data_IF_981423372140
#
_entry.id   IF_981423372140
#
_cell.length_a   1.000
_cell.length_b   1.000
_cell.length_c   1.000
_cell.angle_alpha   90.00
_cell.angle_beta   90.00
_cell.angle_gamma   90.00
#
_symmetry.space_group_name_H-M   'P 1'
#
loop_
_entity.id
_entity.type
_entity.pdbx_description
1 polymer ?
#
# COMPACT_ATOMS: atom_id res chain seq x y z
N UNK A 1 81.81 18.64 -38.10
CA UNK A 1 81.26 17.22 -38.32
C UNK A 1 79.82 17.30 -37.88
N UNK A 2 78.47 16.99 -38.69
CA UNK A 2 77.39 17.36 -38.35
C UNK A 2 76.61 15.70 -37.65
N UNK A 3 76.10 15.55 -36.87
CA UNK A 3 74.99 13.98 -36.94
C UNK A 3 73.89 14.97 -35.58
N UNK A 4 72.88 15.70 -36.11
CA UNK A 4 71.07 15.36 -36.21
C UNK A 4 70.80 14.82 -35.32
N UNK A 5 69.99 14.67 -34.49
CA UNK A 5 68.90 14.23 -34.07
C UNK A 5 67.62 14.68 -33.98
N UNK A 6 66.76 14.41 -35.81
CA UNK A 6 65.19 14.09 -35.55
C UNK A 6 64.94 12.50 -34.95
N UNK A 7 63.75 13.16 -34.44
CA UNK A 7 63.00 11.82 -33.96
C UNK A 7 62.61 11.87 -32.28
N UNK A 8 61.19 12.33 -31.81
CA UNK A 8 59.98 11.86 -32.11
C UNK A 8 59.21 12.54 -32.01
N UNK A 9 58.34 12.93 -32.36
CA UNK A 9 56.94 13.63 -32.73
C UNK A 9 55.74 12.85 -32.79
N UNK A 10 55.71 12.06 -31.46
CA UNK A 10 54.02 11.48 -31.26
C UNK A 10 53.50 11.73 -30.53
N UNK A 11 52.17 12.83 -30.43
CA UNK A 11 51.07 12.26 -30.50
C UNK A 11 50.76 11.63 -28.30
N UNK A 12 50.53 12.57 -27.73
CA UNK A 12 49.08 11.97 -26.90
C UNK A 12 48.34 12.87 -26.06
N UNK A 13 47.67 13.10 -27.22
CA UNK A 13 46.53 14.23 -26.99
C UNK A 13 45.57 13.23 -26.69
N UNK A 14 45.36 12.08 -25.82
CA UNK A 14 44.03 11.15 -25.39
C UNK A 14 44.41 10.93 -23.32
N UNK A 15 43.84 11.17 -22.79
CA UNK A 15 42.13 11.31 -22.75
C UNK A 15 41.71 11.40 -21.16
N UNK A 16 41.76 12.45 -21.05
CA UNK A 16 41.60 13.02 -19.47
C UNK A 16 39.92 13.09 -19.53
N UNK A 17 39.64 13.34 -20.84
CA UNK A 17 38.03 13.57 -20.65
C UNK A 17 37.64 12.01 -21.11
N UNK A 18 37.75 10.88 -21.40
CA UNK A 18 37.59 9.68 -21.39
C UNK A 18 37.35 8.68 -20.45
N UNK A 19 38.11 9.46 -19.48
CA UNK A 19 38.38 8.50 -17.75
C UNK A 19 37.26 9.13 -16.85
N UNK A 20 36.72 10.10 -17.30
CA UNK A 20 35.93 10.82 -16.44
C UNK A 20 34.13 10.59 -16.64
N UNK A 21 34.22 10.60 -18.00
CA UNK A 21 33.15 10.45 -18.32
C UNK A 21 32.47 8.74 -18.28
N UNK A 22 33.85 7.82 -18.30
CA UNK A 22 33.46 6.56 -18.23
C UNK A 22 32.96 6.06 -16.61
N UNK A 23 34.07 6.94 -15.58
CA UNK A 23 33.57 6.80 -14.42
C UNK A 23 32.42 7.01 -14.02
N UNK A 24 31.68 8.48 -14.42
CA UNK A 24 30.73 8.87 -13.93
C UNK A 24 29.67 8.39 -14.59
N UNK A 25 29.44 7.31 -15.68
CA UNK A 25 28.27 6.76 -16.21
C UNK A 25 28.46 5.26 -15.03
N UNK A 26 29.60 4.77 -15.13
CA UNK A 26 29.82 3.81 -14.16
C UNK A 26 29.29 3.51 -12.61
N UNK A 27 29.31 5.25 -11.83
CA UNK A 27 28.92 5.25 -11.08
C UNK A 27 27.89 5.79 -10.66
N UNK A 28 27.18 6.14 -11.58
CA UNK A 28 25.57 6.20 -11.93
C UNK A 28 24.85 4.98 -12.07
N UNK A 29 25.37 3.96 -12.81
CA UNK A 29 24.68 2.54 -13.07
C UNK A 29 25.00 1.90 -12.04
N UNK A 30 26.06 1.82 -11.27
CA UNK A 30 25.72 1.18 -10.07
C UNK A 30 25.37 1.89 -8.51
N UNK A 31 25.09 3.41 -8.77
CA UNK A 31 23.89 3.98 -7.65
C UNK A 31 22.79 3.90 -8.15
N UNK A 32 22.45 3.19 -8.94
CA UNK A 32 20.74 3.07 -9.81
C UNK A 32 20.62 1.64 -9.71
N UNK A 33 21.58 0.56 -10.10
CA UNK A 33 21.43 -0.74 -9.06
C UNK A 33 21.69 -0.80 -7.35
N UNK A 34 22.14 -0.03 -6.66
CA UNK A 34 22.16 -0.17 -5.51
C UNK A 34 20.63 0.45 -4.83
N UNK A 35 20.40 1.79 -5.16
CA UNK A 35 19.07 2.11 -5.29
C UNK A 35 17.72 1.34 -5.31
N UNK A 36 17.78 0.13 -6.93
CA UNK A 36 17.03 -0.72 -6.93
C UNK A 36 16.56 -1.87 -6.39
N UNK A 37 18.43 -2.31 -5.72
CA UNK A 37 18.43 -3.58 -5.04
C UNK A 37 17.68 -3.12 -3.15
N UNK A 38 18.07 -1.74 -3.11
CA UNK A 38 16.93 -1.07 -1.78
C UNK A 38 15.62 -1.17 -1.95
N UNK A 39 15.42 -0.70 -3.23
CA UNK A 39 13.92 -1.13 -3.59
C UNK A 39 13.25 -2.21 -3.46
N UNK A 40 13.91 -2.77 -4.03
CA UNK A 40 13.88 -4.57 -3.86
C UNK A 40 13.52 -5.16 -2.20
N UNK A 41 14.61 -4.96 -1.77
CA UNK A 41 14.90 -5.11 -0.46
C UNK A 41 13.43 -4.98 0.56
N UNK A 42 13.29 -3.01 0.14
CA UNK A 42 12.32 -2.58 1.40
C UNK A 42 10.95 -3.27 0.62
N UNK A 43 10.48 -3.91 -0.85
CA UNK A 43 9.22 -4.21 -1.08
C UNK A 43 9.13 -5.67 -0.51
N UNK A 44 10.40 -6.85 -0.53
CA UNK A 44 10.28 -8.03 0.05
C UNK A 44 10.02 -7.92 1.63
N UNK A 45 10.22 -6.79 2.63
CA UNK A 45 10.67 -6.78 4.05
C UNK A 45 8.72 -6.00 4.13
N UNK A 46 8.43 -5.24 3.59
CA UNK A 46 7.20 -5.13 3.30
C UNK A 46 5.80 -5.64 3.19
N UNK A 47 6.24 -6.80 2.29
CA UNK A 47 5.59 -7.70 1.83
C UNK A 47 5.39 -9.02 2.52
N UNK A 48 6.54 -8.98 3.35
CA UNK A 48 6.90 -9.99 4.61
C UNK A 48 5.99 -9.75 6.02
N UNK A 49 6.24 -8.50 6.17
CA UNK A 49 5.41 -7.77 7.43
C UNK A 49 3.80 -7.99 7.30
N UNK A 50 3.25 -7.75 5.65
CA UNK A 50 2.02 -7.95 5.43
C UNK A 50 1.57 -8.78 5.39
N UNK A 51 2.11 -10.04 5.18
CA UNK A 51 1.85 -11.15 5.83
C UNK A 51 2.07 -12.03 6.99
N UNK A 52 2.77 -11.28 7.46
CA UNK A 52 2.43 -11.25 8.74
C UNK A 52 2.09 -11.31 9.84
N UNK A 53 1.62 -10.20 9.37
CA UNK A 53 0.60 -9.25 10.10
C UNK A 53 -0.67 -9.53 11.15
N UNK A 54 -0.94 -9.64 12.06
CA UNK A 54 -2.53 -10.21 12.10
C UNK A 54 -3.40 -9.12 12.33
N UNK A 55 -3.00 -7.99 12.16
CA UNK A 55 -4.29 -7.42 11.53
C UNK A 55 -4.42 -7.38 10.25
N UNK A 56 -3.52 -7.29 9.16
CA UNK A 56 -3.95 -7.62 7.87
C UNK A 56 -4.58 -9.03 7.67
N UNK A 57 -4.35 -10.03 8.54
CA UNK A 57 -4.88 -11.19 8.75
C UNK A 57 -6.57 -11.11 8.94
N UNK A 58 -6.64 -10.19 9.80
CA UNK A 58 -8.09 -10.57 10.19
C UNK A 58 -8.66 -9.03 9.47
N UNK A 59 -8.21 -8.45 8.87
CA UNK A 59 -9.27 -7.56 7.90
C UNK A 59 -9.49 -8.35 6.86
N UNK A 60 -8.65 -9.52 6.10
CA UNK A 60 -9.23 -10.50 5.17
C UNK A 60 -10.06 -11.02 5.63
N UNK A 61 -9.82 -11.95 7.24
CA UNK A 61 -11.49 -12.38 7.97
C UNK A 61 -12.42 -11.95 7.02
N UNK A 62 -12.77 -10.55 8.28
CA UNK A 62 -13.77 -9.74 8.32
C UNK A 62 -14.44 -9.64 7.37
N UNK A 63 -13.48 -9.09 5.93
CA UNK A 63 -14.01 -8.82 4.44
C UNK A 63 -14.49 -9.82 4.04
N UNK A 64 -14.60 -11.52 4.59
CA UNK A 64 -14.71 -13.09 4.09
C UNK A 64 -13.50 -13.06 2.49
N UNK A 65 -12.30 -12.62 2.31
CA UNK A 65 -11.51 -13.01 1.60
C UNK A 65 -10.86 -14.17 2.05
N UNK A 66 -11.10 -14.94 1.87
CA UNK A 66 -10.56 -16.85 1.51
C UNK A 66 -9.10 -16.89 1.71
N UNK A 67 -8.45 -17.41 2.82
CA UNK A 67 -7.13 -18.12 3.01
C UNK A 67 -6.37 -17.84 1.49
N UNK A 68 -7.04 -18.57 0.08
CA UNK A 68 -6.49 -18.70 -1.12
C UNK A 68 -6.01 -17.29 -2.12
N UNK A 69 -6.74 -16.33 -1.66
CA UNK A 69 -6.68 -14.98 -2.37
C UNK A 69 -5.23 -14.24 -1.50
N UNK A 70 -4.31 -13.95 -2.42
CA UNK A 70 -2.75 -13.73 -2.01
C UNK A 70 -2.99 -12.27 -1.72
N UNK A 71 -2.65 -12.14 -0.30
CA UNK A 71 -2.73 -10.20 -0.50
C UNK A 71 -2.54 -9.43 -1.24
N UNK A 72 -1.23 -9.79 -1.82
CA UNK A 72 -0.31 -9.42 -2.83
C UNK A 72 -0.96 -8.87 -3.93
N UNK A 73 -1.92 -8.78 -3.73
CA UNK A 73 -3.19 -8.24 -5.45
C UNK A 73 -3.56 -6.77 -5.00
N UNK A 74 -3.29 -7.29 -3.71
CA UNK A 74 -4.47 -5.61 -3.50
C UNK A 74 -3.16 -4.35 -2.69
N UNK A 75 -2.03 -4.89 -3.05
CA UNK A 75 -0.84 -3.73 -2.90
C UNK A 75 -0.67 -2.58 -3.74
N UNK A 76 -0.50 -1.62 -3.55
CA UNK A 76 -0.23 -0.40 -3.66
C UNK A 76 1.45 -0.63 -4.64
N UNK A 77 1.79 0.18 -5.89
CA UNK A 77 3.15 0.05 -6.18
C UNK A 77 4.37 0.90 -5.12
N UNK A 78 3.62 1.62 -4.26
CA UNK A 78 4.34 1.84 -2.69
C UNK A 78 4.12 0.69 -1.88
N UNK A 79 4.00 -0.94 -2.01
CA UNK A 79 3.95 -1.46 -1.35
C UNK A 79 2.95 -1.27 -0.18
N UNK A 80 2.14 -0.86 -0.24
CA UNK A 80 1.01 -0.51 0.81
C UNK A 80 -0.40 -1.39 0.64
N UNK A 81 -0.63 -1.34 1.54
CA UNK A 81 -2.32 -2.47 1.49
C UNK A 81 -3.40 -1.49 0.68
N UNK A 82 -4.07 -1.31 -0.31
CA UNK A 82 -4.95 -1.05 -0.87
C UNK A 82 -6.53 -1.35 -0.25
N UNK A 83 -6.39 -0.69 0.85
CA UNK A 83 -7.94 -1.19 1.57
C UNK A 83 -9.20 -0.57 1.41
N UNK A 84 -9.10 0.98 0.42
CA UNK A 84 -10.07 1.62 -0.41
C UNK A 84 -10.61 0.55 -1.36
N UNK A 85 -10.16 -0.27 -2.15
CA UNK A 85 -10.30 -1.17 -2.95
C UNK A 85 -10.89 -3.00 -2.65
N UNK A 86 -10.11 -3.13 -1.47
CA UNK A 86 -10.41 -4.00 -0.87
C UNK A 86 -12.11 -3.79 -0.10
N UNK A 87 -12.26 -2.51 0.38
CA UNK A 87 -13.73 -2.72 0.48
C UNK A 87 -14.70 -1.96 -0.01
N UNK A 88 -14.16 -1.59 -1.09
CA UNK A 88 -15.33 -1.50 -2.41
C UNK A 88 -15.37 -2.79 -3.23
N UNK A 89 -14.63 -4.12 -3.07
CA UNK A 89 -14.84 -5.14 -3.71
C UNK A 89 -15.34 -5.90 -2.73
N UNK A 90 -15.21 -6.03 -1.05
CA UNK A 90 -15.85 -7.28 -0.15
C UNK A 90 -16.39 -6.58 0.88
N UNK A 91 -16.56 -4.97 1.20
CA UNK A 91 -17.02 -4.36 2.33
C UNK A 91 -18.80 -4.69 2.59
N UNK A 92 -19.30 -4.93 1.25
CA UNK A 92 -21.02 -5.78 1.02
C UNK A 92 -20.87 -6.64 2.49
N UNK A 93 -19.95 -7.69 2.14
CA UNK A 93 -20.18 -8.95 3.64
C UNK A 93 -19.79 -8.42 4.89
N UNK A 94 -19.53 -7.00 4.83
CA UNK A 94 -18.71 -6.77 6.57
C UNK A 94 -20.53 -6.80 6.88
N UNK A 95 -20.32 -7.66 8.48
CA UNK A 95 -22.04 -7.34 9.30
C UNK A 95 -21.43 -6.17 9.94
N UNK A 96 -22.78 -5.95 10.55
CA UNK A 96 -22.48 -4.15 11.09
C UNK A 96 -22.30 -4.49 12.47
N UNK A 97 -21.96 -6.04 13.31
CA UNK A 97 -21.45 -6.08 13.93
C UNK A 97 -19.83 -6.24 14.10
N UNK A 98 -19.45 -6.32 13.57
CA UNK A 98 -18.16 -6.22 13.15
C UNK A 98 -17.30 -5.02 12.50
N UNK A 99 -18.11 -3.63 12.69
CA UNK A 99 -17.30 -2.75 12.29
C UNK A 99 -16.54 -2.10 13.44
N UNK A 100 -17.15 -2.37 14.35
CA UNK A 100 -15.82 -1.86 15.47
C UNK A 100 -14.56 -2.32 15.53
N UNK A 101 -14.40 -3.73 15.44
CA UNK A 101 -13.65 -4.53 15.67
C UNK A 101 -12.63 -4.22 13.92
N UNK A 102 -13.68 -3.74 12.62
CA UNK A 102 -13.07 -3.63 11.37
C UNK A 102 -12.25 -2.22 11.82
N UNK A 103 -12.56 -0.89 12.85
CA UNK A 103 -11.87 0.06 12.99
C UNK A 103 -10.79 0.12 13.69
N UNK A 104 -10.97 -0.91 14.91
CA UNK A 104 -9.45 -0.99 15.38
C UNK A 104 -7.98 -1.95 14.49
N UNK A 105 -8.60 -2.61 13.70
CA UNK A 105 -7.46 -3.74 13.02
C UNK A 105 -7.05 -2.58 11.77
N UNK A 106 -8.12 -1.47 11.44
CA UNK A 106 -7.59 -0.47 10.51
C UNK A 106 -6.70 0.24 10.84
N UNK A 107 -7.21 0.70 12.25
CA UNK A 107 -5.86 1.60 12.83
C UNK A 107 -4.73 0.93 13.10
N UNK A 108 -4.62 -0.13 13.84
CA UNK A 108 -3.71 -1.05 13.77
C UNK A 108 -2.42 -0.97 12.75
N UNK A 109 -3.20 -1.36 11.25
CA UNK A 109 -2.68 -1.50 9.63
C UNK A 109 -2.08 -0.17 9.84
N UNK A 110 -2.61 0.93 10.18
CA UNK A 110 -1.62 1.69 9.92
C UNK A 110 -1.15 2.68 10.81
N UNK A 111 -0.85 2.12 12.00
CA UNK A 111 0.33 2.31 13.10
C UNK A 111 1.33 1.25 12.49
N UNK A 112 0.83 0.22 11.68
CA UNK A 112 2.12 -0.70 11.76
C UNK A 112 2.49 0.07 10.11
N UNK A 113 2.23 1.57 9.85
CA UNK A 113 2.44 1.80 8.29
C UNK A 113 2.30 0.92 7.40
N UNK A 114 1.45 0.25 7.76
CA UNK A 114 1.12 -0.89 5.87
C UNK A 114 -0.23 -0.43 5.52
N UNK A 115 -0.83 0.98 5.50
CA UNK A 115 -1.71 1.88 4.86
C UNK A 115 -1.05 2.71 4.74
N UNK A 116 -1.67 3.37 3.75
CA UNK A 116 -1.47 4.78 3.77
C UNK A 116 -2.58 5.80 4.67
N UNK A 117 -2.29 7.20 4.47
CA UNK A 117 -3.57 8.08 5.00
C UNK A 117 -4.54 7.81 4.33
N UNK A 118 -4.55 8.31 3.11
CA UNK A 118 -5.88 8.16 2.39
C UNK A 118 -6.67 7.23 2.41
N UNK A 119 -6.24 5.90 2.75
CA UNK A 119 -7.09 4.52 3.10
C UNK A 119 -7.65 4.47 4.28
N UNK A 120 -6.84 4.60 4.83
CA UNK A 120 -7.38 4.98 6.55
C UNK A 120 -8.24 5.30 7.01
N UNK A 121 -8.35 6.65 6.27
CA UNK A 121 -9.44 7.95 6.76
C UNK A 121 -10.63 7.58 5.85
N UNK A 122 -10.38 6.76 4.66
CA UNK A 122 -11.41 6.05 3.53
C UNK A 122 -11.82 5.24 4.27
N UNK A 123 -11.48 4.02 5.04
CA UNK A 123 -11.94 3.03 6.01
C UNK A 123 -12.49 3.92 6.79
N UNK A 124 -12.64 4.24 7.92
CA UNK A 124 -13.01 5.24 8.60
C UNK A 124 -13.82 6.09 8.51
N UNK A 125 -14.52 6.63 7.23
CA UNK A 125 -15.74 7.09 6.45
C UNK A 125 -16.49 5.93 5.98
N UNK A 126 -15.62 4.97 5.65
CA UNK A 126 -16.46 3.98 5.13
C UNK A 126 -17.34 3.27 6.32
N UNK A 127 -16.56 2.66 7.43
CA UNK A 127 -16.59 2.05 8.38
C UNK A 127 -18.28 3.04 8.81
N UNK A 128 -17.91 4.06 9.17
CA UNK A 128 -19.04 5.76 10.00
C UNK A 128 -20.02 5.47 9.37
N UNK A 129 -19.85 5.22 8.22
CA UNK A 129 -21.29 5.25 6.87
C UNK A 129 -22.25 4.30 7.16
N UNK A 130 -21.69 2.57 7.03
CA UNK A 130 -22.26 1.73 7.32
C UNK A 130 -22.62 1.59 8.74
N UNK A 131 -22.59 2.32 9.72
CA UNK A 131 -22.60 2.44 11.05
C UNK A 131 -24.12 3.45 11.09
N UNK A 132 -23.92 4.38 10.28
CA UNK A 132 -24.71 5.27 10.38
C UNK A 132 -26.20 4.68 9.61
N UNK A 133 -26.20 3.97 8.65
CA UNK A 133 -27.24 2.80 7.76
C UNK A 133 -27.79 2.17 9.01
N UNK A 134 -26.98 1.54 9.54
CA UNK A 134 -27.90 0.40 10.64
C UNK A 134 -28.62 1.46 11.41
N UNK A 135 -28.20 2.25 11.99
CA UNK A 135 -29.33 3.40 13.46
C UNK A 135 -30.32 3.64 12.12
N UNK A 136 -30.15 4.12 10.78
CA UNK A 136 -31.17 4.85 10.44
C UNK A 136 -32.07 3.59 10.10
N UNK A 137 -31.79 2.53 9.66
CA UNK A 137 -32.85 0.95 9.29
C UNK A 137 -33.00 0.89 10.34
N UNK A 138 -32.71 0.97 11.73
CA UNK A 138 -33.40 0.34 12.85
C UNK A 138 -34.50 1.37 13.40
N UNK A 139 -34.06 2.96 13.33
CA UNK A 139 -35.22 3.52 13.35
C UNK A 139 -36.03 3.69 12.75
N UNK A 140 -36.29 3.15 11.42
CA UNK A 140 -37.40 3.15 10.34
C UNK A 140 -38.27 2.10 10.94
N UNK A 141 -37.65 1.05 11.48
CA UNK A 141 -38.36 -0.28 11.45
C UNK A 141 -38.80 -0.36 12.75
N UNK A 142 -38.42 0.70 14.14
CA UNK A 142 -38.88 0.88 14.81
C UNK A 142 -40.64 1.73 14.56
N UNK A 143 -40.64 2.65 14.19
CA UNK A 143 -41.29 3.63 13.82
C UNK A 143 -42.40 2.53 12.97
N UNK A 144 -42.56 2.10 12.23
CA UNK A 144 -43.06 1.13 11.04
C UNK A 144 -44.63 0.13 12.53
N UNK A 145 -43.49 -0.63 13.16
CA UNK A 145 -43.65 -1.17 14.36
C UNK A 145 -44.83 -0.62 15.26
N UNK A 146 -44.12 0.87 15.40
CA UNK A 146 -45.05 1.76 16.50
C UNK A 146 -46.67 2.04 15.67
N UNK A 147 -46.42 2.08 14.11
CA UNK A 147 -47.63 2.30 13.54
C UNK A 147 -48.62 1.19 13.77
N UNK A 148 -47.98 -0.19 13.54
CA UNK A 148 -48.94 -1.14 13.60
C UNK A 148 -49.61 -1.28 14.51
N UNK A 149 -48.88 -1.11 15.79
CA UNK A 149 -49.78 -1.34 17.08
C UNK A 149 -50.45 -0.36 17.73
N UNK A 150 -50.55 0.61 17.15
CA UNK A 150 -51.52 1.76 17.49
C UNK A 150 -52.55 1.47 16.46
N UNK A 151 -52.95 0.60 15.34
CA UNK A 151 -53.72 0.22 14.55
C UNK A 151 -54.81 -0.78 15.18
N UNK A 152 -54.12 -1.87 16.02
CA UNK A 152 -54.30 -2.93 16.47
C UNK A 152 -55.37 -2.81 17.65
N UNK A 153 -55.28 -1.13 18.61
CA UNK A 153 -55.99 -0.41 19.66
C UNK A 153 -57.00 0.40 19.55
N UNK A 154 -57.69 0.02 18.04
CA UNK A 154 -58.91 1.36 18.08
C UNK A 154 -60.03 0.10 17.40
#
# INVERSE_FOLDING_TARGET
MKINCEGINNKFISSKKDVKYNISNSFTKILNSEKSEAMKRNEEILNKKINSSNNVKHFNKILGIGNDKDINMYLKDNGKVDVKRMLDEYGGKVKTNELRELSKIVTGMFKEELVDEEDYFYALKWIATKAKQKSTIINIKKKEFEVITSLDRE
#
